data_IF_480547068113
#
_entry.id   IF_480547068113
#
_cell.length_a   1.000
_cell.length_b   1.000
_cell.length_c   1.000
_cell.angle_alpha   90.00
_cell.angle_beta   90.00
_cell.angle_gamma   90.00
#
_symmetry.space_group_name_H-M   'P 1'
#
loop_
_entity.id
_entity.type
_entity.pdbx_description
1 polymer ?
#
# COMPACT_ATOMS: atom_id res chain seq x y z
N UNK A 1 23.21 15.97 -4.46
CA UNK A 1 22.94 14.71 -4.43
C UNK A 1 21.51 14.58 -3.95
N UNK A 2 20.75 13.65 -3.83
CA UNK A 2 19.72 12.99 -3.81
C UNK A 2 20.25 11.85 -2.71
N UNK A 3 20.20 12.48 -1.37
CA UNK A 3 20.62 10.63 -0.61
C UNK A 3 18.97 10.05 -0.52
N UNK A 4 18.93 8.67 -0.72
CA UNK A 4 18.38 7.44 -0.37
C UNK A 4 18.35 7.48 1.09
N UNK A 5 17.36 8.42 1.86
CA UNK A 5 17.01 7.96 3.11
C UNK A 5 17.07 6.36 3.60
N UNK A 6 17.15 6.14 4.92
CA UNK A 6 17.29 4.84 5.06
C UNK A 6 15.87 3.81 5.35
N UNK A 7 15.11 4.00 4.88
CA UNK A 7 14.16 3.35 3.55
C UNK A 7 14.67 3.30 2.54
N UNK A 8 14.92 1.78 2.22
CA UNK A 8 15.39 1.39 1.26
C UNK A 8 15.28 1.41 -0.27
N UNK A 9 15.16 1.45 -1.12
CA UNK A 9 15.10 1.52 -2.55
C UNK A 9 14.19 0.67 -2.95
N UNK A 10 13.77 -0.25 -2.71
CA UNK A 10 12.97 -1.13 -2.79
C UNK A 10 11.33 -0.71 -1.86
N UNK A 11 11.42 -0.02 -0.93
CA UNK A 11 10.16 0.62 -0.45
C UNK A 11 9.87 1.59 -1.24
N UNK A 12 10.64 2.25 -2.12
CA UNK A 12 10.00 3.37 -2.75
C UNK A 12 9.42 3.14 -3.99
N UNK A 13 9.85 2.02 -4.71
CA UNK A 13 9.24 1.64 -5.91
C UNK A 13 7.79 1.37 -6.24
N UNK A 14 7.39 1.03 -5.10
CA UNK A 14 5.95 0.78 -4.53
C UNK A 14 4.89 1.69 -5.16
N UNK A 15 5.51 3.33 -4.72
CA UNK A 15 4.65 4.23 -5.39
C UNK A 15 5.27 4.95 -6.86
N UNK A 16 6.04 3.76 -7.66
CA UNK A 16 6.01 3.93 -9.25
C UNK A 16 4.36 3.05 -9.38
N UNK A 17 3.75 2.59 -8.82
CA UNK A 17 2.83 1.70 -9.13
C UNK A 17 1.21 1.66 -8.75
N UNK A 18 1.65 2.41 -6.89
CA UNK A 18 0.46 2.72 -6.84
C UNK A 18 0.61 4.00 -5.85
N UNK A 19 -0.38 4.71 -5.75
CA UNK A 19 -0.85 6.72 -5.17
C UNK A 19 -1.02 5.97 -3.71
N UNK A 20 -1.59 4.51 -3.56
CA UNK A 20 -2.17 4.46 -2.17
C UNK A 20 -1.05 3.07 -1.52
N UNK A 21 -0.10 2.64 -1.49
CA UNK A 21 0.24 1.28 -1.07
C UNK A 21 -0.21 1.00 0.72
N UNK A 22 -0.60 -0.01 0.83
CA UNK A 22 -0.77 -0.20 2.16
C UNK A 22 -0.31 -1.62 2.72
N UNK A 23 0.34 -1.21 3.98
CA UNK A 23 1.16 -2.40 4.70
C UNK A 23 0.70 -3.05 6.17
N UNK A 24 0.14 -3.89 6.26
CA UNK A 24 -0.13 -5.11 6.58
C UNK A 24 0.47 -5.43 7.47
N UNK A 25 1.00 -5.79 8.71
CA UNK A 25 2.11 -6.53 9.11
C UNK A 25 1.95 -6.53 11.17
N UNK A 26 0.79 -7.70 11.40
CA UNK A 26 0.46 -8.31 13.03
C UNK A 26 -0.15 -6.96 13.23
N UNK A 27 -0.34 -6.22 14.19
CA UNK A 27 -1.32 -5.25 14.48
C UNK A 27 -1.15 -3.79 13.66
N UNK A 28 -0.17 -3.54 12.61
CA UNK A 28 0.26 -2.47 12.53
C UNK A 28 -0.37 -2.78 10.64
N UNK A 29 -1.07 -1.63 10.52
CA UNK A 29 -2.13 -1.29 9.22
C UNK A 29 -2.23 -0.40 9.02
N UNK A 30 -0.95 0.03 7.90
CA UNK A 30 -0.35 1.21 7.56
C UNK A 30 -0.79 1.84 6.20
N UNK A 31 -1.32 2.91 5.49
CA UNK A 31 -1.63 3.43 4.52
C UNK A 31 -0.39 4.19 4.28
N UNK A 32 0.06 4.73 3.08
CA UNK A 32 1.05 5.63 2.79
C UNK A 32 -0.12 6.74 0.98
N UNK A 33 -0.79 7.62 1.49
CA UNK A 33 -1.37 8.09 0.47
C UNK A 33 -0.73 9.75 0.32
N UNK A 34 -0.31 9.16 -0.99
CA UNK A 34 0.55 10.44 -2.03
C UNK A 34 -0.18 10.95 -2.75
N UNK A 35 -1.38 11.48 -2.87
CA UNK A 35 -2.27 11.86 -4.05
C UNK A 35 -2.71 13.56 -3.72
N UNK A 36 -2.28 13.63 -2.61
CA UNK A 36 -2.29 15.00 -2.04
C UNK A 36 -0.93 15.85 -1.55
N UNK A 37 0.10 15.46 -2.09
CA UNK A 37 1.51 16.37 -1.80
C UNK A 37 1.38 17.36 -2.32
N UNK A 38 1.40 18.39 -1.45
CA UNK A 38 2.36 19.53 -2.32
C UNK A 38 3.20 19.68 -2.09
N UNK A 39 4.28 20.81 -2.21
CA UNK A 39 5.41 20.92 -2.54
C UNK A 39 6.91 20.75 -1.56
N UNK A 40 6.15 20.23 -0.93
CA UNK A 40 7.08 19.55 0.16
C UNK A 40 7.03 17.83 0.46
N UNK A 41 8.22 17.29 -0.07
CA UNK A 41 8.11 16.07 -0.27
C UNK A 41 8.54 15.05 0.75
N UNK A 42 7.33 14.85 1.42
CA UNK A 42 7.31 13.70 2.93
C UNK A 42 6.01 12.93 2.16
N UNK A 43 6.25 11.65 3.03
CA UNK A 43 5.18 10.77 2.96
C UNK A 43 4.76 10.44 4.52
N UNK A 44 3.78 10.14 5.34
CA UNK A 44 3.35 10.11 6.37
C UNK A 44 2.46 8.81 5.95
N UNK A 45 2.89 7.76 7.29
CA UNK A 45 1.80 6.87 7.23
C UNK A 45 0.40 7.19 7.39
N UNK A 46 -0.55 7.11 7.59
CA UNK A 46 -2.27 6.90 8.34
C UNK A 46 -2.52 5.36 8.49
N UNK A 47 -2.60 5.30 9.99
CA UNK A 47 -3.64 4.25 10.31
C UNK A 47 -4.79 3.61 9.61
N UNK A 48 -4.98 2.80 8.97
CA UNK A 48 -6.46 1.82 8.09
C UNK A 48 -7.31 1.41 9.39
N UNK A 49 -7.95 2.40 9.74
CA UNK A 49 -9.34 2.38 10.11
C UNK A 49 -10.28 0.66 9.91
N UNK A 50 -10.86 -0.06 10.69
CA UNK A 50 -11.46 -1.02 10.44
C UNK A 50 -12.35 -1.20 9.66
N UNK A 51 -13.29 0.10 9.16
CA UNK A 51 -14.20 0.31 8.39
C UNK A 51 -12.94 -0.29 6.58
N UNK A 52 -12.39 0.86 6.53
CA UNK A 52 -11.32 1.03 5.55
C UNK A 52 -10.37 -0.37 4.89
N UNK A 53 -10.27 -0.98 6.18
CA UNK A 53 -8.98 -2.39 6.39
C UNK A 53 -10.37 -3.47 5.60
N UNK A 54 -11.75 -3.01 6.27
CA UNK A 54 -12.94 -4.07 5.51
C UNK A 54 -13.25 -4.14 4.28
N UNK A 55 -13.66 -2.96 3.76
CA UNK A 55 -13.68 -2.39 2.94
C UNK A 55 -13.09 -2.36 1.09
N UNK A 56 -11.81 -1.57 1.67
CA UNK A 56 -10.84 -1.53 0.71
C UNK A 56 -9.84 -2.40 0.36
N UNK A 57 -9.37 -3.27 1.45
CA UNK A 57 -8.45 -4.46 1.46
C UNK A 57 -9.36 -6.13 0.89
N UNK A 58 -8.83 -6.51 0.14
CA UNK A 58 -9.81 -7.79 -0.59
C UNK A 58 -9.43 -8.88 0.10
N UNK A 59 -10.66 -9.36 0.09
CA UNK A 59 -10.69 -10.32 1.07
C UNK A 59 -9.67 -11.51 1.50
N UNK A 60 -8.49 -11.69 0.44
CA UNK A 60 -7.71 -13.15 0.70
C UNK A 60 -6.16 -12.05 0.96
N UNK A 61 -6.26 -11.07 0.93
CA UNK A 61 -5.17 -10.62 1.35
C UNK A 61 -5.63 -9.93 2.88
N UNK A 62 -6.80 -10.09 3.42
CA UNK A 62 -7.02 -9.63 4.87
C UNK A 62 -6.84 -11.64 5.71
N UNK A 63 -7.20 -12.27 4.69
CA UNK A 63 -7.28 -13.85 5.24
C UNK A 63 -5.62 -13.95 5.59
N UNK A 64 -4.63 -13.68 4.55
CA UNK A 64 -3.19 -13.68 4.21
C UNK A 64 -2.40 -12.86 5.59
N UNK A 65 -3.13 -11.88 5.93
CA UNK A 65 -3.15 -10.96 7.15
C UNK A 65 -3.17 -11.65 8.41
N UNK A 66 -4.39 -12.13 8.65
CA UNK A 66 -4.64 -12.69 9.99
C UNK A 66 -4.37 -14.49 10.36
N UNK A 67 -3.44 -14.53 8.71
CA UNK A 67 -2.67 -15.88 8.94
C UNK A 67 -3.44 -16.84 8.91
N UNK A 68 -3.02 -17.79 7.23
CA UNK A 68 -3.82 -19.06 6.90
C UNK A 68 -3.42 -19.47 7.72
N UNK A 69 -4.85 -20.93 8.35
CA UNK A 69 -4.47 -22.18 9.08
C UNK A 69 -3.64 -22.89 7.71
N UNK A 70 -3.26 -23.46 7.93
CA UNK A 70 -2.38 -25.08 7.12
C UNK A 70 -3.07 -26.56 7.55
N UNK A 71 -3.54 -27.14 6.85
CA UNK A 71 -4.04 -28.17 7.46
C UNK A 71 -2.75 -29.02 7.63
N UNK A 72 -2.64 -29.61 9.06
CA UNK A 72 -1.60 -29.67 9.22
C UNK A 72 -0.96 -29.37 10.36
N UNK A 73 -0.71 -27.86 10.82
CA UNK A 73 -0.23 -26.94 11.74
C UNK A 73 -0.66 -27.54 13.22
N UNK A 74 -0.49 -28.98 13.58
CA UNK A 74 -0.58 -29.07 14.72
C UNK A 74 -1.27 -28.52 16.16
N UNK A 75 -2.59 -27.56 15.52
CA UNK A 75 -2.74 -27.07 16.80
C UNK A 75 -2.44 -25.60 16.87
N UNK A 76 -1.01 -24.98 15.96
CA UNK A 76 -0.32 -23.76 16.72
C UNK A 76 -1.52 -22.71 16.38
N UNK A 77 -1.50 -21.75 16.40
CA UNK A 77 -2.02 -20.33 16.36
C UNK A 77 -1.48 -20.04 15.01
N UNK A 78 -2.50 -19.31 14.30
CA UNK A 78 -1.89 -18.88 12.99
C UNK A 78 -1.20 -17.53 12.86
N UNK A 79 0.65 -17.48 12.11
CA UNK A 79 1.03 -16.64 12.44
C UNK A 79 0.68 -15.39 11.19
N UNK A 80 0.46 -14.17 11.78
CA UNK A 80 0.14 -13.13 11.00
C UNK A 80 1.52 -13.01 9.74
N UNK A 81 1.06 -12.60 8.77
CA UNK A 81 2.25 -12.37 7.54
C UNK A 81 1.90 -10.82 7.43
N UNK A 82 3.59 -10.65 7.08
CA UNK A 82 3.05 -9.02 6.43
C UNK A 82 2.48 -9.37 4.64
N UNK A 83 2.08 -8.46 4.50
CA UNK A 83 1.15 -7.94 3.33
C UNK A 83 1.34 -6.92 2.88
N UNK A 84 1.81 -6.89 1.97
CA UNK A 84 2.01 -5.54 0.69
C UNK A 84 0.71 -5.31 -0.45
N UNK A 85 -0.07 -4.27 -0.05
CA UNK A 85 -1.27 -4.16 -0.71
C UNK A 85 -1.23 -2.77 -2.03
N UNK A 86 -0.89 -2.91 -3.19
CA UNK A 86 -0.75 -1.91 -3.66
C UNK A 86 -1.96 -1.90 -5.17
N UNK A 87 -2.87 -1.15 -4.52
CA UNK A 87 -3.63 -0.35 -5.61
C UNK A 87 -3.18 0.18 -6.81
N UNK A 88 -3.43 -0.37 -7.80
CA UNK A 88 -2.43 0.32 -9.21
C UNK A 88 -3.46 1.35 -9.74
N UNK A 89 -2.45 2.37 -9.79
CA UNK A 89 -2.93 3.59 -10.31
C UNK A 89 -3.85 3.36 -11.73
N UNK A 90 -5.03 3.98 -11.56
CA UNK A 90 -5.68 4.14 -13.01
C UNK A 90 -5.10 4.70 -13.54
N UNK A 91 -4.44 4.16 -14.87
CA UNK A 91 -3.82 4.22 -16.33
C UNK A 91 -4.73 5.23 -17.31
N UNK A 92 -5.89 5.76 -16.61
CA UNK A 92 -6.90 6.28 -17.60
C UNK A 92 -6.80 8.04 -17.50
N UNK A 93 -5.99 8.66 -17.62
CA UNK A 93 -5.99 9.80 -17.68
C UNK A 93 -4.88 10.84 -18.41
N UNK A 94 -4.42 9.94 -19.24
CA UNK A 94 -3.10 10.68 -20.35
C UNK A 94 -3.43 10.76 -21.37
N UNK A 95 -4.90 11.25 -22.03
CA UNK A 95 -5.75 12.06 -22.41
C UNK A 95 -5.19 13.65 -22.23
N UNK A 96 -4.19 14.33 -22.07
CA UNK A 96 -3.87 15.31 -22.28
C UNK A 96 -4.08 15.77 -23.58
N UNK A 97 -5.17 16.60 -24.66
CA UNK A 97 -4.86 17.05 -25.68
C UNK A 97 -4.00 18.02 -25.56
N UNK A 98 -2.81 18.11 -26.74
CA UNK A 98 -2.46 18.66 -27.07
C UNK A 98 -3.00 19.60 -28.43
N UNK A 99 -3.30 20.66 -27.92
CA UNK A 99 -4.19 21.40 -28.92
C UNK A 99 -4.48 23.09 -28.25
N UNK A 100 -3.50 23.44 -29.15
CA UNK A 100 -3.41 25.52 -29.45
C UNK A 100 -4.12 26.15 -28.07
N UNK A 101 -3.13 26.88 -28.10
CA UNK A 101 -2.84 28.02 -27.94
C UNK A 101 -1.38 28.86 -28.54
N UNK A 102 -1.71 29.54 -29.39
CA UNK A 102 -0.57 30.27 -30.27
C UNK A 102 -1.09 31.93 -30.00
#
# INVERSE_FOLDING_TARGET
>A
ATQIGRKGVGWKSVFAVSDKPALLSGAFRLCFNVVELGRLGYVTPEALTDAVYCTAIPQSLREAHQGHRQPGDGGKPPMPSTVLFLPLRDCRSSSRSIGDEA
#
